data_IF_142173444876
#
_entry.id   IF_142173444876
#
_cell.length_a   1.000
_cell.length_b   1.000
_cell.length_c   1.000
_cell.angle_alpha   90.00
_cell.angle_beta   90.00
_cell.angle_gamma   90.00
#
_symmetry.space_group_name_H-M   'P 1'
#
loop_
_entity.id
_entity.type
_entity.pdbx_description
1 polymer ?
#
# COMPACT_ATOMS: atom_id res chain seq x y z
N UNK A 1 5.45 -42.42 21.33
CA UNK A 1 5.02 -42.42 20.08
C UNK A 1 4.35 -40.95 20.30
N UNK A 2 5.06 -40.06 20.01
CA UNK A 2 4.45 -38.73 19.85
C UNK A 2 3.28 -38.34 18.79
N UNK A 3 2.17 -37.70 18.77
CA UNK A 3 1.38 -37.45 18.29
C UNK A 3 1.98 -36.34 17.72
N UNK A 4 2.26 -36.79 16.30
CA UNK A 4 2.55 -35.65 15.44
C UNK A 4 1.82 -34.65 14.94
N UNK A 5 1.82 -33.56 15.75
CA UNK A 5 1.03 -32.18 15.36
C UNK A 5 1.22 -31.87 13.89
N UNK A 6 -0.16 -32.09 12.65
CA UNK A 6 -0.09 -31.80 11.75
C UNK A 6 -0.32 -30.24 11.14
N UNK A 7 0.07 -29.22 12.17
CA UNK A 7 -0.40 -28.25 11.94
C UNK A 7 0.27 -27.38 13.25
N UNK A 8 1.00 -26.35 12.58
CA UNK A 8 1.29 -25.40 13.95
C UNK A 8 0.18 -23.88 13.83
N UNK A 9 -0.23 -23.02 14.68
CA UNK A 9 -0.84 -22.22 14.94
C UNK A 9 -0.52 -20.67 15.55
N UNK A 10 -0.59 -19.43 15.41
CA UNK A 10 0.21 -18.71 16.68
C UNK A 10 -0.84 -17.55 16.11
N UNK A 11 -1.77 -17.28 17.81
CA UNK A 11 -2.69 -16.32 17.61
C UNK A 11 -1.93 -14.98 18.72
N UNK A 12 -2.12 -13.60 18.14
CA UNK A 12 -2.17 -12.62 19.22
C UNK A 12 -3.51 -11.63 19.63
N UNK A 13 -3.65 -11.44 20.65
CA UNK A 13 -4.73 -11.06 21.17
C UNK A 13 -4.53 -9.47 21.18
N UNK A 14 -6.16 -8.88 20.67
CA UNK A 14 -5.89 -7.42 20.21
C UNK A 14 -4.59 -6.74 19.11
N UNK A 15 -4.36 -7.72 18.48
CA UNK A 15 -3.21 -7.29 17.31
C UNK A 15 -4.13 -6.28 16.52
N UNK A 16 -3.32 -5.05 16.34
CA UNK A 16 -3.62 -4.06 15.24
C UNK A 16 -4.09 -2.74 15.88
N UNK A 17 -4.52 -3.03 17.23
CA UNK A 17 -5.73 -1.90 17.85
C UNK A 17 -4.74 -0.57 18.06
N UNK A 18 -3.76 -0.73 18.19
CA UNK A 18 -3.02 0.85 18.52
C UNK A 18 -3.01 1.60 16.76
N UNK A 19 -2.86 0.60 15.45
CA UNK A 19 -2.39 0.84 13.97
C UNK A 19 -4.09 1.17 13.74
N UNK A 20 -4.82 0.86 13.68
CA UNK A 20 -6.42 0.88 13.93
C UNK A 20 -6.73 2.23 14.27
N UNK A 21 -6.18 2.76 15.12
CA UNK A 21 -6.47 3.67 16.37
C UNK A 21 -5.66 5.07 15.35
N UNK A 22 -4.59 4.96 15.09
CA UNK A 22 -3.68 5.86 14.84
C UNK A 22 -4.00 6.05 13.04
N UNK A 23 -4.52 5.00 12.37
CA UNK A 23 -5.61 5.47 10.78
C UNK A 23 -6.22 5.94 11.29
N UNK A 24 -7.26 5.61 12.36
CA UNK A 24 -8.45 6.50 12.44
C UNK A 24 -8.05 8.42 12.16
N UNK A 25 -7.41 8.94 13.40
CA UNK A 25 -7.06 9.72 14.08
C UNK A 25 -6.24 10.31 12.47
N UNK A 26 -5.47 9.83 11.27
CA UNK A 26 -5.27 10.34 10.75
C UNK A 26 -6.13 10.68 9.03
N UNK A 27 -6.98 9.66 9.49
CA UNK A 27 -8.38 9.75 8.44
C UNK A 27 -9.25 11.01 9.13
N UNK A 28 -9.42 11.39 10.39
CA UNK A 28 -10.22 12.10 10.70
C UNK A 28 -9.37 14.07 10.74
N UNK A 29 -8.38 13.71 10.61
CA UNK A 29 -7.43 15.17 10.29
C UNK A 29 -7.19 15.26 8.78
N UNK A 30 -7.32 14.49 7.93
CA UNK A 30 -7.05 14.86 6.34
C UNK A 30 -8.44 15.45 6.10
N UNK A 31 -8.93 14.63 7.07
CA UNK A 31 -10.99 15.47 6.55
C UNK A 31 -11.57 16.70 6.99
N UNK A 32 -10.78 16.85 8.66
CA UNK A 32 -10.54 18.11 8.83
C UNK A 32 -10.02 19.59 8.10
N UNK A 33 -8.67 19.03 7.67
CA UNK A 33 -8.37 19.87 6.27
C UNK A 33 -8.88 20.15 5.57
N UNK A 34 -10.07 19.18 4.42
CA UNK A 34 -10.16 19.27 3.63
C UNK A 34 -11.96 20.13 3.87
N UNK A 35 -12.59 19.60 5.15
CA UNK A 35 -13.22 20.84 5.66
C UNK A 35 -13.26 22.25 5.62
N UNK A 36 -11.61 22.46 6.70
CA UNK A 36 -10.99 23.88 6.87
C UNK A 36 -10.75 24.49 5.69
N UNK A 37 -10.43 23.55 4.13
CA UNK A 37 -10.09 24.18 3.14
C UNK A 37 -11.32 24.79 2.05
N UNK A 38 -12.50 24.42 2.63
CA UNK A 38 -13.96 24.64 2.48
C UNK A 38 -13.99 25.92 2.82
N UNK A 39 -14.05 26.56 4.59
CA UNK A 39 -14.17 27.59 5.18
C UNK A 39 -13.26 28.53 4.61
N UNK A 40 -12.22 28.43 4.49
CA UNK A 40 -11.34 29.59 3.72
C UNK A 40 -11.28 29.97 3.03
N UNK A 41 -11.62 29.15 1.72
CA UNK A 41 -12.45 29.41 0.26
C UNK A 41 -13.70 28.89 -0.13
N UNK A 42 -14.44 29.23 -0.08
CA UNK A 42 -15.90 28.26 -0.15
C UNK A 42 -16.09 27.89 -1.88
N UNK A 43 -15.49 28.59 -2.71
CA UNK A 43 -15.93 28.83 -4.11
C UNK A 43 -14.99 27.30 -4.24
N UNK A 44 -13.32 27.43 -3.96
CA UNK A 44 -12.57 26.65 -4.30
C UNK A 44 -12.94 25.10 -3.19
N UNK A 45 -13.01 25.00 -2.30
CA UNK A 45 -13.45 24.07 -1.71
C UNK A 45 -14.50 23.76 -2.11
N UNK A 46 -15.76 24.06 -2.16
CA UNK A 46 -16.85 23.59 -3.19
C UNK A 46 -16.90 22.73 -4.49
N UNK A 47 -15.93 23.35 -5.40
CA UNK A 47 -15.79 23.07 -6.64
C UNK A 47 -14.58 21.77 -6.06
N UNK A 48 -14.06 21.59 -5.08
CA UNK A 48 -12.89 20.73 -5.09
C UNK A 48 -14.00 19.18 -4.50
N UNK A 49 -15.24 19.48 -3.47
CA UNK A 49 -15.98 18.44 -2.91
C UNK A 49 -16.93 18.21 -4.41
N UNK A 50 -16.99 19.01 -5.02
CA UNK A 50 -17.77 18.48 -6.58
C UNK A 50 -17.31 17.19 -7.43
N UNK A 51 -15.41 17.80 -7.53
CA UNK A 51 -14.97 17.08 -8.36
C UNK A 51 -14.60 15.66 -7.43
N UNK A 52 -14.19 15.22 -6.30
CA UNK A 52 -14.34 14.43 -5.31
C UNK A 52 -15.83 13.40 -5.90
N UNK A 53 -17.16 14.09 -5.07
CA UNK A 53 -18.21 13.22 -5.47
C UNK A 53 -18.35 12.58 -7.55
N UNK A 54 -17.78 13.78 -8.42
CA UNK A 54 -18.18 13.43 -9.69
C UNK A 54 -17.00 11.89 -9.98
N UNK A 55 -15.84 12.33 -9.42
CA UNK A 55 -14.65 11.15 -9.27
C UNK A 55 -15.24 9.61 -8.72
N UNK A 56 -15.67 9.86 -7.55
CA UNK A 56 -16.47 8.56 -7.13
C UNK A 56 -17.64 8.26 -7.79
N UNK A 57 -18.16 8.70 -8.62
CA UNK A 57 -19.47 8.10 -9.03
C UNK A 57 -18.91 7.15 -10.22
N UNK A 58 -18.14 8.40 -11.12
CA UNK A 58 -17.50 8.21 -12.52
C UNK A 58 -16.52 6.49 -11.98
N UNK A 59 -16.01 6.19 -11.32
CA UNK A 59 -15.10 4.88 -10.76
C UNK A 59 -15.66 3.70 -10.53
N UNK A 60 -17.14 3.87 -10.19
CA UNK A 60 -17.79 2.83 -10.47
C UNK A 60 -18.40 2.40 -11.64
N UNK A 61 -18.23 3.25 -13.00
CA UNK A 61 -18.94 2.93 -13.82
C UNK A 61 -17.83 2.83 -15.00
N UNK A 62 -16.41 2.85 -14.65
CA UNK A 62 -15.33 2.92 -15.76
C UNK A 62 -14.16 2.17 -15.41
N UNK A 63 -13.82 1.61 -16.21
CA UNK A 63 -12.47 0.73 -16.19
C UNK A 63 -11.08 1.67 -15.60
N UNK A 64 -10.47 1.08 -14.62
CA UNK A 64 -9.16 1.58 -14.11
C UNK A 64 -8.37 2.45 -15.30
N UNK A 65 -7.64 1.75 -16.21
CA UNK A 65 -7.22 2.82 -17.33
C UNK A 65 -7.95 3.95 -17.82
N UNK A 66 -9.65 3.94 -17.90
CA UNK A 66 -9.77 4.96 -18.31
C UNK A 66 -10.23 5.61 -17.31
N UNK A 67 -9.88 5.78 -15.91
CA UNK A 67 -10.25 6.63 -14.88
C UNK A 67 -9.34 6.85 -14.82
N UNK A 68 -8.24 6.66 -15.27
CA UNK A 68 -6.99 7.39 -14.82
C UNK A 68 -6.72 8.87 -15.90
N UNK A 69 -7.29 8.48 -17.58
CA UNK A 69 -7.50 9.58 -18.33
C UNK A 69 -8.87 10.52 -18.01
N UNK A 70 -9.92 10.28 -16.94
CA UNK A 70 -10.63 10.81 -16.89
C UNK A 70 -9.80 12.30 -15.89
N UNK A 71 -9.06 11.56 -14.90
CA UNK A 71 -8.42 12.05 -13.84
C UNK A 71 -7.82 13.56 -14.57
N UNK A 72 -7.03 13.04 -15.51
CA UNK A 72 -6.45 14.00 -16.17
C UNK A 72 -6.97 15.00 -16.81
N UNK A 73 -8.06 14.62 -17.59
CA UNK A 73 -9.24 15.33 -18.28
C UNK A 73 -9.16 16.65 -17.20
N UNK A 74 -9.81 15.76 -15.75
CA UNK A 74 -10.90 16.48 -14.98
C UNK A 74 -9.61 17.67 -14.28
N UNK A 75 -8.04 17.77 -14.16
CA UNK A 75 -7.44 18.56 -13.79
C UNK A 75 -7.56 19.74 -15.02
N UNK A 76 -7.24 19.49 -16.25
CA UNK A 76 -7.38 20.08 -17.52
C UNK A 76 -8.58 20.95 -17.21
N UNK A 77 -10.16 20.49 -17.14
CA UNK A 77 -11.52 20.86 -17.08
C UNK A 77 -11.15 22.03 -15.50
N UNK A 78 -10.86 21.56 -14.45
CA UNK A 78 -10.98 22.34 -13.16
C UNK A 78 -9.67 23.55 -13.88
N UNK A 79 -8.37 23.50 -14.42
CA UNK A 79 -7.69 24.77 -14.72
C UNK A 79 -8.32 25.81 -15.52
N UNK A 80 -9.52 24.74 -16.99
CA UNK A 80 -9.88 25.81 -17.53
C UNK A 80 -11.04 26.94 -16.53
N UNK A 81 -11.94 26.20 -15.52
CA UNK A 81 -12.87 26.54 -14.34
C UNK A 81 -11.94 27.76 -13.88
N UNK A 82 -11.15 27.70 -13.21
CA UNK A 82 -10.48 28.23 -12.22
C UNK A 82 -9.94 29.50 -13.04
N UNK A 83 -9.57 30.04 -14.78
CA UNK A 83 -9.05 30.48 -15.33
C UNK A 83 -10.68 31.55 -15.28
N UNK A 84 -11.27 31.19 -15.77
CA UNK A 84 -12.91 31.44 -15.88
C UNK A 84 -13.70 32.00 -14.67
N UNK A 85 -13.35 31.65 -13.61
CA UNK A 85 -14.32 31.52 -12.15
C UNK A 85 -13.28 32.62 -11.28
N UNK A 86 -12.05 32.93 -11.63
CA UNK A 86 -11.06 33.80 -10.79
C UNK A 86 -11.00 32.86 -8.60
N UNK A 87 -11.13 31.33 -9.35
CA UNK A 87 -10.39 30.40 -8.06
C UNK A 87 -9.22 29.81 -8.04
N UNK A 88 -9.00 29.78 -6.85
CA UNK A 88 -7.26 29.45 -7.18
C UNK A 88 -7.32 28.00 -7.55
N UNK A 89 -6.94 27.47 -8.24
CA UNK A 89 -6.50 26.12 -9.00
C UNK A 89 -5.90 25.28 -8.01
N UNK A 90 -4.93 25.91 -7.39
CA UNK A 90 -4.23 24.68 -5.74
C UNK A 90 -4.95 24.61 -5.15
N UNK A 91 -5.92 25.48 -4.87
CA UNK A 91 -6.84 24.88 -3.51
C UNK A 91 -7.81 24.23 -3.95
N UNK A 92 -8.07 24.02 -4.95
CA UNK A 92 -9.67 23.23 -5.95
C UNK A 92 -8.56 21.36 -5.55
N UNK A 93 -7.41 21.49 -5.62
CA UNK A 93 -6.82 20.17 -6.03
C UNK A 93 -6.32 19.74 -4.44
N UNK A 94 -6.04 20.75 -3.65
CA UNK A 94 -5.72 20.46 -2.45
C UNK A 94 -7.29 19.97 -1.56
N UNK A 95 -7.92 20.83 -1.70
CA UNK A 95 -9.14 20.42 -0.73
C UNK A 95 -9.92 19.00 -1.33
N UNK A 96 -9.60 18.87 -2.88
CA UNK A 96 -9.94 17.27 -3.31
C UNK A 96 -9.56 16.40 -2.64
N UNK A 97 -8.38 16.42 -2.35
CA UNK A 97 -7.51 15.64 -2.01
C UNK A 97 -7.87 14.86 -0.72
N UNK A 98 -7.96 16.23 0.13
CA UNK A 98 -8.33 16.29 1.64
C UNK A 98 -9.96 15.09 1.97
N UNK A 99 -10.86 16.23 1.03
CA UNK A 99 -12.09 15.60 1.14
C UNK A 99 -12.24 14.00 0.68
N UNK A 100 -11.61 13.70 0.03
CA UNK A 100 -11.56 12.09 -0.12
C UNK A 100 -11.79 11.57 1.28
N UNK A 101 -11.08 12.06 1.79
CA UNK A 101 -10.82 10.79 3.48
C UNK A 101 -12.06 10.84 4.10
N UNK A 102 -13.38 12.28 3.59
CA UNK A 102 -14.42 11.40 4.83
C UNK A 102 -15.13 10.23 4.59
N UNK A 103 -15.33 9.72 2.98
CA UNK A 103 -15.49 8.45 2.75
C UNK A 103 -14.99 7.18 3.36
N UNK A 104 -13.79 7.55 4.11
CA UNK A 104 -12.82 6.23 4.80
C UNK A 104 -13.38 6.27 6.30
N UNK A 105 -13.48 7.40 7.31
CA UNK A 105 -14.06 7.33 8.58
C UNK A 105 -15.13 6.09 8.88
N UNK A 106 -16.62 5.94 8.58
CA UNK A 106 -17.31 4.76 8.95
C UNK A 106 -16.13 3.65 8.86
N UNK A 107 -15.29 3.14 7.82
CA UNK A 107 -14.73 1.96 7.64
C UNK A 107 -13.91 1.66 8.66
N UNK A 108 -13.34 3.03 8.82
CA UNK A 108 -11.97 2.88 9.56
C UNK A 108 -12.67 2.78 11.29
N UNK A 109 -13.61 3.15 11.31
CA UNK A 109 -13.90 3.56 13.26
C UNK A 109 -14.38 1.82 13.28
N UNK A 110 -15.20 1.26 12.14
CA UNK A 110 -15.53 -0.18 12.44
C UNK A 110 -14.51 -1.19 12.52
N UNK A 111 -12.98 -1.37 11.56
CA UNK A 111 -12.50 -1.89 12.09
C UNK A 111 -11.80 -2.02 13.72
N UNK A 112 -11.88 -0.59 14.06
CA UNK A 112 -11.16 0.02 15.14
C UNK A 112 -11.98 -0.71 16.26
N UNK A 113 -13.34 -0.96 15.93
CA UNK A 113 -14.20 -1.88 17.11
C UNK A 113 -13.99 -2.87 17.05
N UNK A 114 -13.64 -3.57 15.90
CA UNK A 114 -13.74 -5.11 15.92
C UNK A 114 -12.50 -5.95 16.66
N UNK A 115 -11.81 -5.56 17.17
CA UNK A 115 -10.43 -6.42 17.94
C UNK A 115 -10.95 -7.27 18.67
N UNK A 116 -10.78 -8.78 17.59
CA UNK A 116 -10.35 -10.25 18.61
C UNK A 116 -9.42 -10.70 18.63
N UNK A 117 -9.12 -11.67 18.97
CA UNK A 117 -7.26 -12.09 18.97
C UNK A 117 -7.28 -12.86 17.24
N UNK A 118 -6.33 -12.53 16.78
CA UNK A 118 -6.32 -12.86 15.21
C UNK A 118 -4.68 -13.90 15.13
N UNK A 119 -5.14 -14.53 14.25
CA UNK A 119 -4.05 -15.56 14.03
C UNK A 119 -3.22 -15.12 13.01
N UNK A 120 -1.46 -14.70 13.51
CA UNK A 120 -0.47 -14.17 12.60
C UNK A 120 -0.01 -15.11 12.02
N UNK A 121 0.12 -16.82 12.32
CA UNK A 121 1.10 -17.41 11.59
C UNK A 121 0.30 -18.97 11.68
N UNK A 122 -0.22 -19.55 10.75
CA UNK A 122 -0.28 -21.05 10.01
C UNK A 122 0.37 -21.71 9.33
N UNK A 123 0.94 -22.97 9.66
CA UNK A 123 1.27 -24.13 8.41
C UNK A 123 0.84 -25.28 8.78
N UNK A 124 0.52 -25.91 7.91
CA UNK A 124 -0.09 -27.48 7.79
C UNK A 124 0.05 -28.29 6.34
N UNK A 125 -0.10 -28.96 6.22
CA UNK A 125 0.63 -29.84 5.02
C UNK A 125 -0.31 -29.24 3.26
N UNK A 126 -1.27 -28.40 3.54
CA UNK A 126 -1.62 -27.66 2.49
C UNK A 126 -1.64 -26.17 2.25
N UNK A 127 -1.40 -25.98 3.80
CA UNK A 127 -1.17 -24.29 3.18
C UNK A 127 -0.39 -23.76 4.19
N UNK A 128 0.00 -22.38 4.05
CA UNK A 128 0.54 -21.43 4.92
C UNK A 128 -0.06 -19.96 4.71
N UNK A 129 -1.05 -19.99 5.85
CA UNK A 129 -0.65 -18.19 6.39
C UNK A 129 0.20 -17.95 7.30
N UNK A 130 0.38 -16.10 6.80
CA UNK A 130 1.39 -15.70 7.42
C UNK A 130 1.13 -14.79 7.22
N UNK A 131 0.96 -13.86 8.42
CA UNK A 131 1.82 -12.01 8.06
C UNK A 131 3.05 -11.63 7.23
N UNK A 132 2.72 -11.39 6.15
CA UNK A 132 3.80 -10.66 5.26
C UNK A 132 3.79 -9.64 4.62
N UNK A 133 4.57 -8.78 4.87
CA UNK A 133 4.55 -8.02 3.67
C UNK A 133 5.36 -8.45 2.48
N UNK A 134 4.54 -8.82 1.01
CA UNK A 134 5.32 -8.73 -0.11
C UNK A 134 6.58 -8.06 -0.56
N UNK A 135 6.80 -6.90 0.32
CA UNK A 135 7.68 -5.95 0.11
C UNK A 135 8.00 -5.30 1.13
N UNK A 136 9.20 -5.43 1.96
CA UNK A 136 9.75 -4.51 2.95
C UNK A 136 9.65 -3.40 3.04
N UNK A 137 9.18 -2.75 1.86
CA UNK A 137 8.93 -1.32 1.73
C UNK A 137 8.09 -1.27 2.39
N UNK A 138 6.82 -1.98 2.62
CA UNK A 138 5.13 -1.84 2.67
C UNK A 138 5.28 -1.40 4.49
N UNK A 139 6.01 -1.14 5.13
CA UNK A 139 6.11 -1.01 6.43
C UNK A 139 5.42 -0.09 6.88
N UNK A 140 5.07 0.95 6.57
CA UNK A 140 4.16 1.81 6.79
C UNK A 140 2.71 1.38 6.65
N UNK A 141 2.47 0.53 5.40
CA UNK A 141 1.13 0.40 5.41
C UNK A 141 0.53 -0.77 6.29
N UNK A 142 1.81 -1.69 6.87
CA UNK A 142 1.60 -2.74 7.68
C UNK A 142 1.61 -1.77 9.23
N UNK A 143 1.98 -0.94 9.48
CA UNK A 143 2.23 -0.21 10.39
C UNK A 143 0.73 0.18 10.47
N UNK A 144 -0.41 0.67 9.90
CA UNK A 144 -1.24 1.06 9.49
C UNK A 144 -2.15 0.35 9.94
N UNK A 145 -2.14 -0.78 9.01
CA UNK A 145 -3.28 -2.11 8.84
C UNK A 145 -2.78 -2.92 8.41
N UNK A 146 -1.93 -4.15 9.70
CA UNK A 146 -1.36 -5.12 9.66
C UNK A 146 -1.85 -6.26 9.35
N UNK A 147 -3.51 -6.32 9.79
CA UNK A 147 -4.21 -7.75 9.44
C UNK A 147 -4.51 -7.41 7.62
N UNK A 148 -4.48 -6.87 6.78
CA UNK A 148 -4.58 -6.86 5.45
C UNK A 148 -3.85 -7.62 4.95
N UNK A 149 -1.95 -7.96 5.57
CA UNK A 149 -0.80 -8.38 5.35
C UNK A 149 -0.84 -9.48 5.59
N UNK A 150 -2.12 -10.64 6.02
CA UNK A 150 -2.53 -12.40 6.36
C UNK A 150 -2.36 -12.75 4.95
N UNK A 151 -1.67 -13.18 4.20
CA UNK A 151 -1.60 -14.04 3.01
C UNK A 151 -1.63 -15.72 3.26
N UNK A 152 -2.24 -15.86 2.39
CA UNK A 152 -2.05 -17.47 2.10
C UNK A 152 -1.24 -17.80 0.91
N UNK A 153 -0.20 -18.91 1.13
CA UNK A 153 0.00 -19.74 -0.08
C UNK A 153 -0.42 -21.30 0.69
N UNK A 154 -0.05 -21.95 -0.80
CA UNK A 154 0.01 -23.27 -0.93
C UNK A 154 1.33 -23.91 -0.38
N UNK A 155 1.25 -25.39 0.12
CA UNK A 155 2.37 -25.48 1.29
C UNK A 155 3.19 -25.72 -0.11
N UNK A 156 2.63 -26.62 -0.89
CA UNK A 156 3.57 -27.71 -1.91
C UNK A 156 4.36 -26.58 -2.90
N UNK A 157 4.17 -24.73 -2.72
CA UNK A 157 4.76 -24.19 -3.17
C UNK A 157 6.09 -23.68 -1.81
N UNK A 158 6.21 -24.06 -1.25
CA UNK A 158 7.52 -23.51 -0.38
C UNK A 158 9.01 -24.54 -0.64
N UNK A 159 9.47 -23.39 -1.17
CA UNK A 159 10.43 -24.56 -2.06
C UNK A 159 11.88 -24.50 -0.76
N UNK A 160 12.10 -22.94 0.03
CA UNK A 160 13.19 -23.55 1.26
C UNK A 160 12.33 -22.50 2.68
N UNK A 161 13.10 -23.11 3.54
CA UNK A 161 13.00 -22.11 4.93
C UNK A 161 14.19 -21.78 5.88
N UNK A 162 14.44 -20.77 5.78
CA UNK A 162 15.77 -20.74 6.71
C UNK A 162 15.30 -19.67 7.84
N UNK A 163 16.15 -19.94 9.08
CA UNK A 163 16.56 -19.78 9.98
C UNK A 163 17.11 -18.63 10.27
N UNK A 164 17.20 -17.38 10.33
CA UNK A 164 18.09 -16.53 11.27
C UNK A 164 18.43 -15.57 12.45
N UNK A 165 18.94 -16.20 13.48
CA UNK A 165 18.76 -15.37 15.04
C UNK A 165 17.19 -15.03 15.40
N UNK A 166 16.95 -13.87 14.84
CA UNK A 166 15.57 -13.49 14.99
C UNK A 166 14.29 -13.64 13.97
N UNK A 167 14.98 -13.67 13.24
CA UNK A 167 14.45 -13.61 11.73
C UNK A 167 14.20 -15.35 11.00
N UNK A 168 12.68 -15.07 10.43
CA UNK A 168 12.52 -16.47 9.42
C UNK A 168 12.31 -16.19 7.91
N UNK A 169 12.65 -17.10 6.97
CA UNK A 169 12.76 -16.26 5.75
C UNK A 169 12.02 -17.59 4.93
N UNK A 170 11.14 -17.47 3.86
CA UNK A 170 10.17 -18.76 3.43
C UNK A 170 10.44 -17.95 2.04
N UNK A 171 10.99 -19.23 1.14
CA UNK A 171 10.89 -19.00 -0.28
C UNK A 171 10.09 -20.02 -0.52
N UNK A 172 8.98 -19.22 -1.63
CA UNK A 172 7.90 -19.80 -2.33
C UNK A 172 7.58 -19.54 -3.73
N UNK A 173 7.71 -20.44 -4.44
CA UNK A 173 7.84 -20.18 -5.82
C UNK A 173 8.84 -19.17 -6.27
N UNK A 174 8.78 -18.18 -6.89
CA UNK A 174 9.61 -16.63 -6.76
C UNK A 174 9.32 -15.85 -5.72
N UNK A 175 9.08 -16.18 -4.87
CA UNK A 175 8.51 -14.60 -3.87
C UNK A 175 9.38 -15.21 -2.55
N UNK A 176 10.10 -14.26 -1.68
CA UNK A 176 10.81 -14.16 -0.53
C UNK A 176 9.54 -13.83 0.24
N UNK A 177 9.72 -14.56 1.67
CA UNK A 177 8.57 -14.44 2.65
C UNK A 177 8.86 -14.45 3.64
N UNK A 178 9.08 -13.14 4.26
CA UNK A 178 9.45 -12.91 5.99
C UNK A 178 8.56 -12.63 6.77
N UNK A 179 7.84 -13.96 7.32
CA UNK A 179 6.71 -13.36 8.22
C UNK A 179 6.85 -12.71 9.38
N UNK A 180 5.88 -12.06 9.71
CA UNK A 180 5.93 -10.52 10.70
C UNK A 180 5.22 -11.14 11.84
N UNK A 181 5.66 -10.13 12.93
CA UNK A 181 4.95 -10.11 14.76
C UNK A 181 5.00 -11.40 14.99
N UNK A 182 5.99 -12.18 14.82
CA UNK A 182 6.30 -13.51 15.31
C UNK A 182 7.56 -12.90 16.43
N UNK A 183 7.73 -13.36 18.10
CA UNK A 183 9.07 -13.39 18.54
C UNK A 183 9.71 -15.00 18.51
N UNK A 184 10.90 -14.23 19.36
CA UNK A 184 12.02 -15.73 19.16
C UNK A 184 11.27 -16.83 19.69
N UNK A 185 10.38 -17.02 20.67
CA UNK A 185 9.60 -18.11 21.35
C UNK A 185 8.66 -18.67 19.70
N UNK A 186 7.93 -17.67 19.43
CA UNK A 186 7.27 -18.10 18.29
C UNK A 186 8.12 -19.14 17.36
N UNK A 187 9.04 -17.92 16.50
CA UNK A 187 10.25 -18.41 15.61
C UNK A 187 10.73 -19.91 16.36
N UNK A 188 10.96 -20.49 17.65
CA UNK A 188 11.55 -21.60 18.22
C UNK A 188 11.04 -22.75 17.97
N UNK A 189 9.23 -22.64 18.31
CA UNK A 189 7.98 -23.35 18.26
C UNK A 189 8.17 -23.85 16.57
N UNK A 190 7.86 -22.63 16.03
CA UNK A 190 7.71 -23.28 14.31
C UNK A 190 9.38 -23.69 13.65
N UNK A 191 10.43 -23.60 14.56
CA UNK A 191 11.64 -24.68 13.81
C UNK A 191 11.41 -26.09 14.82
N UNK A 192 10.96 -26.20 15.74
CA UNK A 192 10.83 -27.71 16.64
C UNK A 192 10.07 -28.59 15.17
N UNK A 193 8.43 -27.74 15.06
CA UNK A 193 7.31 -28.10 14.09
C UNK A 193 8.42 -28.68 12.75
N UNK A 194 8.81 -27.44 11.73
CA UNK A 194 9.56 -28.01 10.38
C UNK A 194 10.51 -28.90 10.57
N UNK A 195 11.54 -29.02 11.63
CA UNK A 195 12.75 -30.14 12.07
C UNK A 195 11.59 -31.36 11.62
N UNK A 196 10.88 -31.07 12.35
CA UNK A 196 10.19 -33.01 12.78
C UNK A 196 9.54 -33.02 11.04
N UNK A 197 8.23 -31.96 10.90
CA UNK A 197 7.42 -32.35 9.65
C UNK A 197 8.04 -32.11 8.30
N UNK A 198 9.13 -31.32 7.82
CA UNK A 198 9.32 -30.64 6.86
C UNK A 198 10.90 -30.70 6.54
N UNK A 199 11.78 -32.06 7.27
CA UNK A 199 13.21 -31.52 7.64
C UNK A 199 13.49 -30.82 6.09
N UNK A 200 13.05 -31.74 5.21
CA UNK A 200 13.54 -31.38 3.56
C UNK A 200 13.53 -30.23 2.93
N UNK A 201 12.79 -29.07 3.48
CA UNK A 201 12.94 -27.60 3.52
C UNK A 201 13.82 -26.96 3.89
N UNK A 202 14.84 -27.03 5.11
CA UNK A 202 15.56 -26.74 5.66
C UNK A 202 16.94 -26.79 5.38
N UNK A 203 17.72 -26.08 4.87
CA UNK A 203 19.22 -25.45 4.76
C UNK A 203 19.36 -25.81 3.25
N UNK A 204 18.14 -25.17 2.48
CA UNK A 204 18.35 -24.33 1.34
C UNK A 204 18.36 -23.31 0.75
N UNK A 205 19.82 -22.48 1.36
CA UNK A 205 20.37 -21.07 1.07
C UNK A 205 20.32 -20.81 -0.43
N UNK A 206 20.89 -21.57 -1.40
CA UNK A 206 20.67 -21.12 -3.04
C UNK A 206 19.10 -21.06 -3.47
N UNK A 207 18.19 -21.42 -3.03
CA UNK A 207 16.46 -20.61 -3.53
C UNK A 207 16.38 -19.53 -2.69
N UNK A 208 16.84 -19.51 -1.20
CA UNK A 208 16.83 -18.06 -0.74
C UNK A 208 17.39 -16.97 -1.51
N UNK A 209 18.66 -17.10 -2.33
CA UNK A 209 19.69 -16.25 -3.15
C UNK A 209 18.65 -16.19 -4.05
N UNK A 210 18.24 -17.32 -4.55
CA UNK A 210 17.55 -16.71 -6.01
C UNK A 210 16.57 -15.69 -6.35
N UNK A 211 15.79 -16.15 -5.03
CA UNK A 211 14.37 -15.41 -4.80
C UNK A 211 14.74 -13.87 -4.38
N UNK A 212 15.91 -13.72 -3.89
CA UNK A 212 16.38 -12.41 -3.20
C UNK A 212 16.50 -11.64 -4.07
N UNK A 213 18.00 -11.89 -5.78
CA UNK A 213 17.67 -11.69 -7.11
C UNK A 213 16.49 -10.90 -7.54
N UNK A 214 15.38 -11.98 -7.66
CA UNK A 214 14.14 -11.65 -8.32
C UNK A 214 13.58 -10.41 -7.55
N UNK A 215 13.48 -10.26 -6.32
CA UNK A 215 13.45 -9.24 -5.59
C UNK A 215 13.83 -7.84 -5.57
N UNK A 216 15.30 -7.48 -5.66
CA UNK A 216 15.82 -6.52 -6.17
C UNK A 216 16.00 -6.00 -7.65
N UNK A 217 15.47 -6.69 -8.61
CA UNK A 217 14.98 -6.59 -9.86
C UNK A 217 13.41 -5.92 -9.90
N UNK A 218 12.50 -6.53 -9.20
CA UNK A 218 11.39 -5.99 -8.84
C UNK A 218 11.29 -4.52 -7.95
N UNK A 219 12.28 -3.96 -7.16
CA UNK A 219 12.37 -2.75 -6.55
C UNK A 219 12.93 -2.03 -7.81
N UNK A 220 13.94 -2.47 -7.96
CA UNK A 220 13.94 -1.31 -9.06
C UNK A 220 13.48 -1.04 -10.25
N UNK A 221 12.97 -1.33 -10.75
CA UNK A 221 11.56 -1.38 -11.79
C UNK A 221 10.70 -0.50 -10.94
N UNK A 222 10.23 -0.30 -9.87
CA UNK A 222 9.27 0.22 -8.87
C UNK A 222 10.02 1.90 -8.76
N UNK A 223 11.55 1.91 -8.37
CA UNK A 223 11.96 2.97 -8.19
C UNK A 223 11.86 3.73 -9.75
N UNK A 224 12.02 2.98 -11.17
CA UNK A 224 11.79 3.65 -12.54
C UNK A 224 10.71 4.27 -12.66
N UNK A 225 9.43 3.39 -12.42
CA UNK A 225 8.19 3.73 -11.89
C UNK A 225 7.82 5.25 -11.62
N UNK A 226 8.21 4.87 -10.21
CA UNK A 226 7.83 6.09 -9.35
C UNK A 226 8.61 7.46 -9.53
N UNK A 227 10.05 7.21 -10.05
CA UNK A 227 11.14 8.14 -10.18
C UNK A 227 10.30 9.90 -10.70
N UNK A 228 9.83 9.57 -12.15
CA UNK A 228 9.27 10.39 -12.27
C UNK A 228 8.45 11.59 -11.42
N UNK A 229 7.09 11.33 -10.46
CA UNK A 229 6.39 11.55 -9.47
C UNK A 229 7.77 12.83 -8.69
N UNK A 230 8.98 12.59 -8.43
CA UNK A 230 10.01 12.89 -7.62
C UNK A 230 10.74 14.25 -8.16
N UNK A 231 10.86 13.85 -9.23
CA UNK A 231 11.32 14.79 -10.00
C UNK A 231 10.36 15.75 -10.80
N UNK A 232 9.43 15.73 -11.16
CA UNK A 232 8.53 16.62 -11.29
C UNK A 232 8.18 17.35 -9.86
N UNK A 233 8.05 17.07 -9.20
CA UNK A 233 7.83 17.80 -7.98
C UNK A 233 8.72 18.95 -7.55
N UNK A 234 9.94 18.57 -7.56
CA UNK A 234 11.12 19.48 -7.88
C UNK A 234 10.89 20.49 -9.15
N UNK A 235 10.41 20.04 -9.68
CA UNK A 235 10.37 20.74 -11.54
C UNK A 235 8.88 22.40 -10.46
N UNK A 236 8.29 21.51 -10.12
CA UNK A 236 6.69 22.50 -9.68
C UNK A 236 7.37 23.30 -8.28
N UNK A 237 8.41 22.55 -7.94
CA UNK A 237 8.88 23.67 -6.31
C UNK A 237 9.67 24.95 -7.19
N UNK A 238 10.56 24.80 -7.60
CA UNK A 238 11.53 25.19 -7.96
C UNK A 238 11.52 25.97 -9.45
N UNK A 239 10.65 25.15 -10.45
CA UNK A 239 10.63 25.89 -11.73
C UNK A 239 8.92 26.18 -11.96
N UNK A 240 8.34 25.95 -11.10
CA UNK A 240 6.70 26.33 -11.03
C UNK A 240 6.60 27.67 -10.07
N UNK A 241 7.59 28.12 -9.39
CA UNK A 241 7.55 29.18 -8.15
C UNK A 241 6.57 28.64 -7.45
N UNK A 242 6.84 27.44 -7.00
CA UNK A 242 5.94 26.92 -5.62
C UNK A 242 4.50 26.99 -5.97
N UNK A 243 4.17 26.42 -7.24
CA UNK A 243 2.44 26.25 -8.22
C UNK A 243 2.32 27.53 -8.59
N UNK A 244 2.96 28.44 -8.62
CA UNK A 244 2.35 30.22 -9.08
C UNK A 244 2.19 30.13 -10.80
N UNK A 245 3.01 28.99 -11.29
CA UNK A 245 3.21 29.04 -12.65
C UNK A 245 1.97 27.56 -13.11
N UNK A 246 0.82 28.04 -13.06
CA UNK A 246 -0.23 27.05 -13.43
C UNK A 246 -0.18 26.38 -14.93
N UNK A 247 0.79 26.83 -15.59
CA UNK A 247 0.78 26.02 -17.31
C UNK A 247 2.10 24.84 -16.47
N UNK A 248 2.90 25.27 -15.98
CA UNK A 248 3.99 24.47 -15.67
C UNK A 248 3.39 23.34 -14.75
N UNK A 249 2.69 24.10 -13.57
CA UNK A 249 2.31 23.01 -12.56
C UNK A 249 1.31 22.10 -13.40
N UNK A 250 0.39 22.68 -14.25
CA UNK A 250 -0.26 21.59 -14.95
C UNK A 250 0.25 20.39 -15.68
N UNK A 251 1.10 20.92 -16.34
CA UNK A 251 1.75 20.12 -17.45
C UNK A 251 2.67 18.64 -16.45
N UNK A 252 3.47 19.09 -15.46
CA UNK A 252 3.93 18.33 -14.25
C UNK A 252 2.82 17.81 -13.85
N UNK A 253 2.10 18.09 -13.42
CA UNK A 253 0.53 17.30 -12.69
C UNK A 253 0.39 16.29 -13.63
N UNK A 254 -0.04 16.45 -14.98
CA UNK A 254 -0.10 15.15 -15.40
C UNK A 254 0.89 14.56 -16.15
N UNK A 255 2.01 15.12 -16.69
CA UNK A 255 3.09 13.90 -16.18
C UNK A 255 3.28 13.11 -15.40
N UNK A 256 3.16 13.76 -14.19
CA UNK A 256 3.21 12.58 -12.48
C UNK A 256 2.12 11.63 -12.68
N UNK A 257 1.11 11.50 -13.58
CA UNK A 257 0.04 10.31 -13.58
C UNK A 257 0.71 9.42 -15.11
N UNK A 258 1.25 10.29 -15.76
CA UNK A 258 1.32 9.56 -17.60
C UNK A 258 2.14 8.70 -17.13
N UNK A 259 3.28 9.48 -16.68
CA UNK A 259 4.94 8.59 -16.78
C UNK A 259 4.77 7.67 -15.75
N UNK A 260 4.32 7.01 -15.40
CA UNK A 260 4.48 5.92 -14.31
C UNK A 260 3.63 4.67 -15.26
N UNK A 261 2.79 5.45 -15.69
CA UNK A 261 1.67 4.23 -16.65
C UNK A 261 2.95 3.85 -17.84
N UNK A 262 3.55 4.28 -18.52
CA UNK A 262 4.31 4.57 -20.06
C UNK A 262 5.03 3.63 -19.53
N UNK A 263 6.32 3.81 -18.07
CA UNK A 263 7.15 3.18 -17.58
C UNK A 263 7.07 1.94 -17.67
N UNK A 264 5.88 1.99 -16.49
CA UNK A 264 5.38 0.40 -16.04
C UNK A 264 5.18 -0.36 -17.56
N UNK A 265 4.61 -0.09 -18.46
CA UNK A 265 4.20 -0.70 -19.69
C UNK A 265 5.45 -0.99 -20.60
N UNK A 266 6.72 -0.24 -20.43
CA UNK A 266 7.78 -0.75 -21.05
C UNK A 266 8.72 -1.73 -20.18
N UNK A 267 8.73 -1.38 -19.00
CA UNK A 267 9.40 -2.45 -18.24
C UNK A 267 8.83 -3.90 -18.34
N UNK A 268 7.83 -3.97 -18.36
CA UNK A 268 6.68 -5.19 -18.74
C UNK A 268 7.32 -6.01 -19.90
N UNK A 269 7.68 -5.52 -20.91
CA UNK A 269 8.07 -5.69 -22.08
C UNK A 269 9.26 -6.49 -22.02
N UNK A 270 10.30 -6.25 -21.45
CA UNK A 270 11.72 -6.77 -20.95
C UNK A 270 11.93 -7.50 -19.58
#
# INVERSE_FOLDING_TARGET
MSKKNNSISISKKKFGKNNSAISLIFVIMFSLLGVIGIIIDWKSGLSGLALVTVLYVVHSFVKFNYFLYFIGLSFVAIYLLSEWQDIEFLQIVLSSIFLTFLFFIKSSYQTYKALDSFEIFYLDSRELHCLSTENDADYKGYALDPRSYLKKYAAEKISAISFKRKDMTIAIDDLLIRPRALTTIDLEQIYDFVKINYPNLLNRDEFIQQNLSKENQYYIHKIYIFSPILVLALVIYFFGNNGKDHILTLCCLILMVILPVVISKFLARV
#
